data_IF_935511622236
#
_entry.id   IF_935511622236
#
_cell.length_a   1.000
_cell.length_b   1.000
_cell.length_c   1.000
_cell.angle_alpha   90.00
_cell.angle_beta   90.00
_cell.angle_gamma   90.00
#
_symmetry.space_group_name_H-M   'P 1'
#
loop_
_entity.id
_entity.type
_entity.pdbx_description
1 polymer ?
#
# COMPACT_ATOMS: atom_id res chain seq x y z
N UNK A 1 12.06 -19.44 6.09
CA UNK A 1 11.90 -19.97 4.76
C UNK A 1 11.04 -18.91 4.45
N UNK A 2 10.62 -18.72 3.11
CA UNK A 2 10.04 -17.14 2.81
C UNK A 2 8.82 -17.87 1.85
N UNK A 3 7.49 -18.13 2.30
CA UNK A 3 6.33 -18.21 1.46
C UNK A 3 5.81 -17.45 0.14
N UNK A 4 6.55 -18.49 -0.31
CA UNK A 4 5.66 -17.43 -2.17
C UNK A 4 4.31 -17.77 -2.13
N UNK A 5 3.49 -16.37 -2.11
CA UNK A 5 2.01 -16.72 -2.50
C UNK A 5 1.45 -17.35 -3.35
N UNK A 6 0.24 -17.82 -3.63
CA UNK A 6 -0.41 -18.45 -5.02
C UNK A 6 -1.38 -17.88 -5.33
N UNK A 7 -1.38 -17.71 -6.50
CA UNK A 7 -2.96 -16.47 -6.97
C UNK A 7 -4.34 -17.89 -7.05
N UNK A 8 -5.33 -17.41 -5.89
CA UNK A 8 -6.24 -18.87 -5.92
C UNK A 8 -7.18 -19.01 -7.49
N UNK A 9 -6.89 -17.94 -8.48
CA UNK A 9 -7.87 -18.47 -9.74
C UNK A 9 -6.75 -18.95 -11.05
N UNK A 10 -5.53 -18.97 -10.72
CA UNK A 10 -4.68 -20.00 -11.92
C UNK A 10 -4.03 -20.57 -11.10
N UNK A 11 -4.32 -20.73 -9.53
CA UNK A 11 -3.40 -21.65 -8.77
C UNK A 11 -2.05 -21.97 -9.31
N UNK A 12 -1.09 -21.03 -9.60
CA UNK A 12 0.21 -20.59 -9.80
C UNK A 12 0.90 -19.63 -8.52
N UNK A 13 2.00 -19.92 -8.62
CA UNK A 13 2.64 -19.19 -7.68
C UNK A 13 3.14 -17.95 -7.76
N UNK A 14 2.63 -16.92 -7.40
CA UNK A 14 2.96 -15.73 -7.95
C UNK A 14 4.77 -14.78 -8.07
N UNK A 15 4.58 -14.07 -8.47
CA UNK A 15 6.34 -13.58 -8.93
C UNK A 15 6.13 -11.92 -8.29
N UNK A 16 7.47 -11.94 -7.32
CA UNK A 16 7.75 -10.97 -6.79
C UNK A 16 8.07 -9.15 -7.65
N UNK A 17 7.40 -7.98 -7.19
CA UNK A 17 7.76 -6.89 -8.53
C UNK A 17 8.30 -6.20 -7.83
N UNK A 18 7.36 -5.76 -6.37
CA UNK A 18 8.20 -5.13 -5.77
C UNK A 18 8.29 -5.69 -4.15
N UNK A 19 9.70 -5.21 -3.90
CA UNK A 19 10.14 -5.46 -2.45
C UNK A 19 10.09 -4.28 -1.18
N UNK A 20 10.05 -4.45 -0.27
CA UNK A 20 9.63 -3.18 1.06
C UNK A 20 8.99 -2.12 0.27
N UNK A 21 7.71 -2.36 -0.49
CA UNK A 21 6.49 -1.47 -0.53
C UNK A 21 5.93 -0.71 0.86
N UNK A 22 6.03 0.07 0.72
CA UNK A 22 5.16 0.83 1.73
C UNK A 22 2.87 1.23 1.86
N UNK A 23 2.60 0.81 2.46
CA UNK A 23 1.18 0.80 3.03
C UNK A 23 0.91 1.91 3.94
N UNK A 24 0.36 2.61 3.73
CA UNK A 24 -0.35 3.86 4.07
C UNK A 24 -1.49 3.83 4.45
N UNK A 25 -2.03 3.20 5.70
CA UNK A 25 -3.50 3.14 6.52
C UNK A 25 -3.55 4.47 7.20
N UNK A 26 -5.00 4.81 6.17
CA UNK A 26 -5.27 6.07 6.55
C UNK A 26 -7.09 5.54 7.36
N UNK A 27 -7.61 6.80 8.38
CA UNK A 27 -8.59 6.70 8.79
C UNK A 27 -9.64 7.64 7.74
N UNK A 28 -10.70 7.27 7.10
CA UNK A 28 -11.54 7.87 6.11
C UNK A 28 -12.05 9.19 6.39
N UNK A 29 -12.76 9.62 7.64
CA UNK A 29 -13.53 10.82 8.31
C UNK A 29 -13.21 11.22 9.44
N UNK A 30 -11.74 12.55 9.79
CA UNK A 30 -11.45 12.78 8.55
C UNK A 30 -9.97 11.89 7.98
N UNK A 31 -9.75 12.21 6.49
CA UNK A 31 -8.52 11.69 5.77
C UNK A 31 -7.29 11.87 7.29
N UNK A 32 -6.74 10.73 7.82
CA UNK A 32 -5.65 11.09 8.71
C UNK A 32 -4.93 9.59 8.68
N UNK A 33 -3.72 9.24 8.69
CA UNK A 33 -2.75 8.28 8.59
C UNK A 33 -2.39 8.37 9.77
N UNK A 34 -2.80 6.79 10.28
CA UNK A 34 -2.04 6.33 11.70
C UNK A 34 -1.76 4.87 11.79
N UNK A 35 -1.17 4.25 10.72
CA UNK A 35 -0.30 3.09 10.61
C UNK A 35 0.58 3.24 8.99
N UNK A 36 1.47 2.53 9.63
CA UNK A 36 2.44 2.46 8.44
C UNK A 36 2.98 0.46 8.19
N UNK A 37 2.94 0.44 7.43
CA UNK A 37 3.43 -1.11 7.09
C UNK A 37 4.54 -1.07 6.10
N UNK A 38 5.75 -2.56 6.05
CA UNK A 38 6.22 -2.53 5.51
C UNK A 38 5.81 -4.02 4.61
N UNK A 39 5.73 -4.08 3.39
CA UNK A 39 5.63 -5.27 2.69
C UNK A 39 6.10 -5.46 1.36
N UNK A 40 5.56 -6.36 0.63
CA UNK A 40 6.03 -7.00 -0.84
C UNK A 40 5.06 -6.89 -2.00
N UNK A 41 5.06 -6.68 -2.98
CA UNK A 41 4.22 -6.62 -3.68
C UNK A 41 4.52 -7.74 -4.74
N UNK A 42 3.62 -8.86 -4.77
CA UNK A 42 3.31 -10.03 -5.57
C UNK A 42 2.76 -10.12 -7.20
N UNK A 43 2.68 -10.53 -8.00
CA UNK A 43 1.96 -9.93 -9.22
C UNK A 43 1.83 -11.66 -10.07
N UNK A 44 0.24 -12.54 -10.26
CA UNK A 44 0.51 -13.20 -10.89
C UNK A 44 1.08 -13.63 -12.14
N UNK A 45 1.53 -14.29 -12.69
CA UNK A 45 2.15 -14.14 -14.16
C UNK A 45 1.13 -14.35 -15.01
N UNK A 46 -0.15 -15.00 -14.87
CA UNK A 46 -1.29 -15.28 -15.99
C UNK A 46 -2.24 -14.66 -16.13
N UNK A 47 -2.77 -14.05 -14.93
CA UNK A 47 -3.72 -13.30 -14.53
C UNK A 47 -3.77 -11.50 -14.29
N UNK A 48 -2.32 -11.49 -13.87
CA UNK A 48 -2.14 -9.60 -13.47
C UNK A 48 -2.36 -9.60 -12.46
N UNK A 49 -3.46 -10.55 -11.30
CA UNK A 49 -4.15 -10.42 -10.26
C UNK A 49 -2.49 -9.67 -9.19
N UNK A 50 -2.79 -8.94 -8.23
CA UNK A 50 -1.29 -8.38 -7.45
C UNK A 50 -2.36 -8.39 -6.06
N UNK A 51 -0.83 -8.73 -5.53
CA UNK A 51 -1.67 -9.14 -3.80
C UNK A 51 -0.06 -8.18 -2.90
N UNK A 52 -0.45 -7.92 -2.05
CA UNK A 52 0.72 -7.43 -1.06
C UNK A 52 0.81 -8.81 0.04
N UNK A 53 2.28 -9.09 -0.03
CA UNK A 53 2.05 -10.05 1.31
C UNK A 53 4.11 -9.85 1.86
N UNK A 54 4.23 -10.59 3.45
CA UNK A 54 5.29 -10.44 3.77
C UNK A 54 5.41 -9.37 4.69
N UNK A 55 3.59 -8.65 5.55
CA UNK A 55 3.97 -7.83 5.54
C UNK A 55 4.66 -7.15 7.15
N UNK A 56 5.59 -6.77 7.69
CA UNK A 56 6.50 -6.27 8.43
C UNK A 56 5.84 -5.76 10.10
N UNK A 57 6.04 -5.38 11.34
CA UNK A 57 5.56 -5.21 11.80
C UNK A 57 5.06 -3.64 11.53
N UNK A 58 3.82 -3.18 11.91
CA UNK A 58 3.53 -2.33 11.32
C UNK A 58 4.19 -0.75 12.46
N UNK A 59 4.09 0.40 11.57
CA UNK A 59 4.95 1.59 12.38
C UNK A 59 3.27 2.02 12.64
N UNK A 60 3.10 2.65 13.75
CA UNK A 60 1.79 2.83 14.62
C UNK A 60 2.25 4.26 14.75
N UNK A 61 0.62 5.21 14.46
CA UNK A 61 1.18 6.79 14.96
C UNK A 61 1.76 6.56 16.20
N UNK A 62 2.06 6.93 16.98
CA UNK A 62 2.16 7.20 18.70
C UNK A 62 3.38 6.94 18.99
N UNK A 63 4.31 6.24 17.51
CA UNK A 63 6.21 6.39 18.12
C UNK A 63 6.71 7.30 17.26
N UNK A 64 7.08 7.80 17.93
CA UNK A 64 8.14 8.77 17.35
C UNK A 64 8.93 9.09 16.03
N UNK A 65 9.17 8.07 15.33
CA UNK A 65 9.47 7.42 14.21
C UNK A 65 8.26 7.57 12.85
N UNK A 66 7.31 7.47 13.34
CA UNK A 66 5.91 7.44 12.68
C UNK A 66 5.91 8.74 11.64
N UNK A 67 6.10 10.23 11.76
CA UNK A 67 6.00 11.31 11.18
C UNK A 67 7.52 11.43 10.62
N UNK A 68 8.60 10.81 11.32
CA UNK A 68 9.57 11.12 10.25
C UNK A 68 9.88 9.66 9.20
N UNK A 69 9.00 8.73 9.26
CA UNK A 69 8.75 8.05 7.97
C UNK A 69 7.48 8.58 6.69
N UNK A 70 6.79 8.92 7.64
CA UNK A 70 5.45 9.52 6.76
C UNK A 70 5.82 10.71 5.62
N UNK A 71 6.67 11.64 6.21
CA UNK A 71 7.45 12.89 5.68
C UNK A 71 8.39 11.97 4.60
N UNK A 72 9.27 11.18 5.16
CA UNK A 72 10.07 10.75 3.55
C UNK A 72 9.58 10.14 2.56
N UNK A 73 8.09 9.72 3.28
CA UNK A 73 7.19 9.08 1.77
C UNK A 73 6.54 10.49 1.14
N UNK A 74 6.14 11.22 1.76
CA UNK A 74 5.89 12.90 1.42
C UNK A 74 6.52 13.07 0.06
N UNK A 75 7.54 13.49 0.50
CA UNK A 75 8.66 13.96 0.08
C UNK A 75 8.88 13.18 -1.19
N UNK A 76 8.78 11.75 -0.90
CA UNK A 76 9.01 11.05 -2.30
C UNK A 76 8.75 11.04 -3.07
N UNK A 77 6.56 11.30 -2.98
CA UNK A 77 5.56 11.26 -3.58
C UNK A 77 6.01 12.78 -4.44
N UNK A 78 6.36 13.57 -4.00
CA UNK A 78 6.82 15.20 -4.51
C UNK A 78 7.21 15.18 -5.81
N UNK A 79 8.44 14.56 -5.81
CA UNK A 79 9.76 14.28 -6.69
C UNK A 79 8.63 14.24 -8.02
N UNK A 80 9.11 15.29 -9.20
CA UNK A 80 8.46 14.97 -10.81
C UNK A 80 9.01 13.90 -11.35
N UNK A 81 10.59 13.16 -10.77
CA UNK A 81 11.32 12.24 -11.52
C UNK A 81 10.91 11.07 -11.13
N UNK A 82 9.70 10.76 -10.26
CA UNK A 82 8.98 9.87 -10.00
C UNK A 82 9.68 8.01 -9.88
N UNK A 83 9.93 7.43 -9.49
CA UNK A 83 9.35 6.18 -8.78
C UNK A 83 11.09 6.01 -7.56
N UNK A 84 10.87 6.02 -6.11
CA UNK A 84 11.20 5.60 -5.52
C UNK A 84 10.99 3.43 -6.36
N UNK A 85 11.74 3.11 -5.91
CA UNK A 85 11.45 1.19 -6.27
C UNK A 85 10.92 0.80 -5.11
N UNK A 86 10.32 1.77 -4.29
CA UNK A 86 9.29 0.83 -3.33
C UNK A 86 7.60 1.37 -3.72
N UNK A 87 6.99 0.59 -4.28
CA UNK A 87 5.34 0.86 -4.18
C UNK A 87 4.80 1.21 -3.33
N UNK A 88 4.20 2.40 -3.06
CA UNK A 88 2.90 3.34 -2.41
C UNK A 88 1.93 2.94 -2.42
N UNK A 89 1.09 2.69 -1.10
CA UNK A 89 -0.41 2.11 -1.37
C UNK A 89 -0.59 3.07 0.13
N UNK A 90 -2.04 3.61 -0.38
CA UNK A 90 -2.90 4.45 0.60
C UNK A 90 -4.36 3.10 0.48
N UNK A 91 -4.28 3.30 2.00
CA UNK A 91 -5.44 2.38 2.39
C UNK A 91 -6.45 2.88 3.34
N UNK A 92 -7.66 2.95 2.83
CA UNK A 92 -8.39 3.65 4.03
C UNK A 92 -9.51 2.97 4.52
N UNK A 93 -9.40 3.08 5.88
CA UNK A 93 -10.42 2.33 6.87
C UNK A 93 -11.40 2.95 7.24
N UNK A 94 -12.56 2.23 7.71
CA UNK A 94 -13.83 3.11 8.09
C UNK A 94 -13.65 2.95 9.46
N UNK A 95 -13.57 4.15 10.56
CA UNK A 95 -13.41 4.51 12.07
C UNK A 95 -14.39 3.62 12.52
N UNK A 96 -15.27 3.19 11.94
CA UNK A 96 -16.72 2.33 12.74
C UNK A 96 -16.11 0.64 13.08
N UNK A 97 -15.20 0.37 12.46
CA UNK A 97 -15.20 -0.85 12.34
C UNK A 97 -13.82 -1.23 13.14
N UNK A 98 -12.85 -0.59 13.49
CA UNK A 98 -11.74 -0.38 14.79
C UNK A 98 -12.53 -0.57 16.25
N UNK A 99 -13.83 0.18 16.57
CA UNK A 99 -14.11 0.42 17.96
C UNK A 99 -14.77 -1.04 18.31
N UNK A 100 -15.50 -1.93 17.07
CA UNK A 100 -16.83 -2.21 17.10
C UNK A 100 -15.75 -3.96 17.35
N UNK A 101 -14.91 -4.43 16.92
CA UNK A 101 -13.82 -5.73 16.38
C UNK A 101 -12.07 -5.96 16.75
N UNK A 102 -12.62 -5.53 18.00
CA UNK A 102 -10.62 -5.52 18.41
C UNK A 102 -10.28 -6.95 17.74
N UNK A 103 -9.46 -6.72 17.03
CA UNK A 103 -8.39 -7.76 16.28
C UNK A 103 -8.67 -8.53 15.69
N UNK A 104 -9.97 -8.96 14.68
CA UNK A 104 -10.37 -9.72 13.97
C UNK A 104 -11.62 -9.09 12.75
N UNK A 105 -11.57 -8.20 12.67
CA UNK A 105 -12.50 -7.46 11.26
C UNK A 105 -11.59 -7.87 10.10
N UNK A 106 -12.38 -8.41 9.12
CA UNK A 106 -11.69 -8.29 7.68
C UNK A 106 -11.84 -6.70 7.35
N UNK A 107 -10.27 -6.48 7.15
CA UNK A 107 -10.32 -5.31 6.61
C UNK A 107 -11.39 -5.11 4.94
N UNK A 108 -12.08 -4.53 4.55
CA UNK A 108 -12.63 -4.23 3.66
C UNK A 108 -11.57 -3.45 2.80
N UNK A 109 -10.35 -3.45 2.98
CA UNK A 109 -9.53 -2.64 2.09
C UNK A 109 -9.71 -2.16 0.63
N UNK A 110 -10.68 -1.06 0.47
CA UNK A 110 -11.11 -0.63 -0.83
C UNK A 110 -9.25 -0.46 -1.32
N UNK A 111 -8.66 -1.58 -1.96
CA UNK A 111 -7.64 -0.57 -2.70
C UNK A 111 -7.55 0.07 -3.85
N UNK A 112 -8.15 1.34 -3.79
CA UNK A 112 -8.09 2.63 -4.02
C UNK A 112 -7.01 3.26 -4.84
N UNK A 113 -6.85 2.66 -6.08
CA UNK A 113 -5.64 2.61 -7.10
C UNK A 113 -4.55 2.54 -6.25
N UNK A 114 -3.01 1.83 -7.09
CA UNK A 114 -2.15 2.19 -7.15
C UNK A 114 -2.45 3.73 -7.98
N UNK A 115 -1.23 4.45 -7.28
CA UNK A 115 -1.36 5.48 -7.86
C UNK A 115 -0.10 5.22 -8.57
N UNK A 116 -0.54 4.46 -9.67
CA UNK A 116 0.38 4.87 -11.37
C UNK A 116 -0.22 6.05 -12.26
N UNK A 117 -0.08 7.01 -11.80
CA UNK A 117 0.06 8.38 -12.27
C UNK A 117 1.59 8.58 -13.10
N UNK A 118 1.38 7.68 -14.17
CA UNK A 118 1.84 8.19 -15.39
C UNK A 118 1.45 9.41 -15.67
N UNK A 119 1.92 10.61 -15.10
CA UNK A 119 1.70 11.80 -15.91
C UNK A 119 2.25 11.49 -16.99
N UNK A 120 0.94 11.16 -17.66
CA UNK A 120 0.85 12.18 -19.33
C UNK A 120 0.93 12.85 -19.60
N UNK A 121 1.78 13.71 -19.39
CA UNK A 121 1.06 14.99 -19.87
C UNK A 121 -0.18 15.31 -21.09
N UNK A 122 -1.03 15.71 -20.35
CA UNK A 122 -2.18 16.55 -21.33
C UNK A 122 -0.91 17.45 -22.35
N UNK A 123 -0.98 17.36 -23.35
CA UNK A 123 -0.97 18.43 -24.20
C UNK A 123 -1.98 19.53 -23.91
N UNK A 124 -1.73 20.63 -23.46
CA UNK A 124 -2.07 21.92 -23.47
C UNK A 124 -3.31 22.12 -24.51
N UNK A 125 -4.39 22.28 -25.30
CA UNK A 125 -4.69 22.66 -26.10
C UNK A 125 -4.96 24.47 -26.24
N UNK A 126 -3.67 24.86 -27.27
CA UNK A 126 -3.50 26.70 -27.69
C UNK A 126 -3.07 27.53 -26.55
#
# INVERSE_FOLDING_TARGET
>A
MRTTPVCIHCSLPMTNISVGATIISMYMDPPQPYKLWRTDIYKCPQCSNEVAAGYGTPTPKHLPEFDEYLEEIWDTLKTPYGVSDNDIIIEYEKATDSILYGSNSRSRSYLLGLLNKRFSKKEEPN
#
